data_IF_495445407077
#
_entry.id   IF_495445407077
#
_cell.length_a   1.000
_cell.length_b   1.000
_cell.length_c   1.000
_cell.angle_alpha   90.00
_cell.angle_beta   90.00
_cell.angle_gamma   90.00
#
_symmetry.space_group_name_H-M   'P 1'
#
loop_
_entity.id
_entity.type
_entity.pdbx_description
1 polymer ?
#
# COMPACT_ATOMS: atom_id res chain seq x y z
N UNK A 1 -2.85 9.66 -11.79
CA UNK A 1 -2.63 8.47 -12.48
C UNK A 1 -4.02 7.61 -13.51
N UNK A 2 -4.02 8.18 -14.82
CA UNK A 2 -5.04 7.57 -15.78
C UNK A 2 -4.60 6.02 -16.69
N UNK A 3 -3.71 5.37 -16.11
CA UNK A 3 -3.17 4.24 -16.98
C UNK A 3 -3.69 3.25 -15.58
N UNK A 4 -5.03 2.29 -16.66
CA UNK A 4 -5.53 1.49 -16.33
C UNK A 4 -5.13 0.04 -15.99
N UNK A 5 -3.43 0.59 -15.75
CA UNK A 5 -2.39 -0.75 -15.36
C UNK A 5 -2.82 -1.57 -14.26
N UNK A 6 -3.31 -1.15 -13.05
CA UNK A 6 -3.27 -1.36 -11.94
C UNK A 6 -4.50 -1.01 -11.13
N UNK A 7 -4.73 -1.88 -10.25
CA UNK A 7 -5.88 -1.47 -9.43
C UNK A 7 -5.47 -2.11 -7.66
N UNK A 8 -6.38 -1.21 -7.12
CA UNK A 8 -6.07 -1.83 -5.71
C UNK A 8 -7.72 -1.96 -5.48
N UNK A 9 -7.53 -2.86 -3.95
CA UNK A 9 -8.75 -3.10 -3.09
C UNK A 9 -8.90 -3.01 -2.09
N UNK A 10 -9.55 -2.39 -0.99
CA UNK A 10 -9.26 -1.67 0.20
C UNK A 10 -10.17 -2.58 0.66
N UNK A 11 -9.89 -3.16 2.30
CA UNK A 11 -11.31 -4.02 2.80
C UNK A 11 -11.22 -3.79 4.27
N UNK A 12 -12.43 -3.97 4.69
CA UNK A 12 -12.28 -4.12 6.38
C UNK A 12 -12.37 -2.48 7.09
N UNK A 13 -12.60 -1.69 6.10
CA UNK A 13 -12.81 -0.45 6.47
C UNK A 13 -13.71 0.10 7.42
N UNK A 14 -13.94 0.51 8.68
CA UNK A 14 -14.86 1.56 9.19
C UNK A 14 -15.14 2.94 8.85
N UNK A 15 -14.51 3.24 7.69
CA UNK A 15 -14.83 4.58 7.44
C UNK A 15 -14.67 4.57 6.01
N UNK A 16 -15.11 5.07 4.70
CA UNK A 16 -15.01 5.93 3.44
C UNK A 16 -14.74 6.92 3.16
N UNK A 17 -14.07 7.32 3.27
CA UNK A 17 -13.66 9.11 2.86
C UNK A 17 -14.03 9.79 1.65
N UNK A 18 -14.33 8.88 0.29
CA UNK A 18 -14.37 9.20 -1.00
C UNK A 18 -15.50 8.84 -1.68
N UNK A 19 -15.70 9.23 -3.00
CA UNK A 19 -17.00 8.79 -3.82
C UNK A 19 -16.63 8.05 -4.75
N UNK A 20 -17.44 7.40 -5.40
CA UNK A 20 -17.25 6.48 -7.18
C UNK A 20 -17.25 8.22 -7.81
N UNK A 21 -16.00 7.31 -8.28
CA UNK A 21 -15.33 8.57 -9.55
C UNK A 21 -14.71 9.77 -9.26
N UNK A 22 -14.11 9.73 -7.94
CA UNK A 22 -13.63 10.97 -7.24
C UNK A 22 -11.83 10.26 -7.71
N UNK A 23 -11.39 11.77 -8.15
CA UNK A 23 -9.88 11.60 -8.43
C UNK A 23 -9.26 11.35 -7.36
N UNK A 24 -8.23 10.77 -6.64
CA UNK A 24 -7.51 11.01 -5.58
C UNK A 24 -6.30 10.77 -5.90
N UNK A 25 -4.85 11.33 -5.08
CA UNK A 25 -3.65 11.39 -4.92
C UNK A 25 -2.63 9.97 -4.23
N UNK A 26 -1.76 10.26 -4.10
CA UNK A 26 -0.87 9.24 -3.06
C UNK A 26 -0.94 10.40 -1.89
N UNK A 27 -1.51 10.01 -1.06
CA UNK A 27 -1.28 10.48 0.36
C UNK A 27 -2.78 11.48 0.72
N UNK A 28 -3.84 11.05 -0.41
CA UNK A 28 -4.72 11.68 0.41
C UNK A 28 -5.75 10.33 0.87
N UNK A 29 -6.33 10.82 2.39
CA UNK A 29 -7.30 10.00 3.22
C UNK A 29 -8.11 10.08 2.11
N UNK A 30 -8.68 8.45 1.91
CA UNK A 30 -9.65 7.30 1.70
C UNK A 30 -10.22 6.71 2.34
N UNK A 31 -10.19 6.91 3.78
CA UNK A 31 -10.66 6.12 4.31
C UNK A 31 -9.85 5.95 5.97
N UNK A 32 -10.56 4.62 6.87
CA UNK A 32 -10.39 4.63 8.47
C UNK A 32 -10.25 2.84 8.13
N UNK A 33 -9.13 2.14 8.05
CA UNK A 33 -9.23 0.89 8.91
C UNK A 33 -10.19 0.69 9.65
N UNK A 34 -10.78 -0.83 10.20
CA UNK A 34 -11.89 -1.37 10.72
C UNK A 34 -11.99 -3.43 10.99
N UNK A 35 -12.55 -2.99 11.00
CA UNK A 35 -13.28 -4.87 11.34
C UNK A 35 -14.58 -5.12 10.65
N UNK A 36 -15.20 -4.57 9.29
CA UNK A 36 -16.36 -4.56 8.55
C UNK A 36 -15.96 -6.04 7.47
N UNK A 37 -16.98 -6.56 7.76
CA UNK A 37 -17.36 -7.93 7.01
C UNK A 37 -16.71 -9.22 7.62
N UNK A 38 -16.24 -9.95 7.25
CA UNK A 38 -15.27 -11.14 7.75
C UNK A 38 -13.92 -10.87 7.94
N UNK A 39 -13.99 -10.24 9.24
CA UNK A 39 -12.49 -10.27 10.04
C UNK A 39 -12.80 -10.41 11.63
N UNK A 40 -11.90 -10.66 11.91
CA UNK A 40 -11.11 -11.14 13.55
C UNK A 40 -10.98 -10.26 14.06
N UNK A 41 -10.65 -9.06 13.41
CA UNK A 41 -9.86 -7.84 14.37
C UNK A 41 -9.39 -6.78 13.91
N UNK A 42 -9.86 -5.77 14.05
CA UNK A 42 -9.11 -4.60 13.03
C UNK A 42 -7.87 -4.56 12.49
N UNK A 43 -7.78 -4.71 11.42
CA UNK A 43 -6.80 -4.33 10.40
C UNK A 43 -7.38 -3.63 8.64
N UNK A 44 -5.96 -3.70 8.06
CA UNK A 44 -6.44 -3.31 6.08
C UNK A 44 -5.89 -4.36 5.54
N UNK A 45 -7.16 -5.05 5.25
CA UNK A 45 -6.80 -5.99 3.76
C UNK A 45 -6.66 -5.36 2.58
N UNK A 46 -5.60 -5.50 1.85
CA UNK A 46 -4.73 -4.49 1.12
C UNK A 46 -4.69 -5.65 -0.35
N UNK A 47 -5.26 -5.42 -1.26
CA UNK A 47 -4.90 -6.56 -2.70
C UNK A 47 -4.88 -5.60 -3.65
N UNK A 48 -3.50 -5.35 -4.38
CA UNK A 48 -2.97 -5.10 -5.61
C UNK A 48 -2.62 -5.72 -6.49
N UNK A 49 -3.69 -5.43 -7.98
CA UNK A 49 -3.73 -6.08 -9.28
C UNK A 49 -3.11 -5.30 -10.06
N UNK A 50 -2.58 -6.13 -11.10
CA UNK A 50 -1.68 -5.21 -12.62
C UNK A 50 -3.43 -6.02 -13.56
N UNK A 51 -3.72 -4.90 -14.07
CA UNK A 51 -4.83 -4.99 -15.48
C UNK A 51 -3.84 -4.40 -16.73
N UNK A 52 -4.75 -5.30 -17.86
CA UNK A 52 -3.67 -5.13 -19.21
C UNK A 52 -5.20 -4.96 -20.27
N UNK A 53 -5.25 -4.13 -20.34
CA UNK A 53 -6.45 -3.75 -21.90
C UNK A 53 -8.19 -4.05 -20.76
N UNK A 54 -7.93 -3.94 -19.26
CA UNK A 54 -9.60 -4.22 -18.69
C UNK A 54 -9.22 -5.80 -18.35
N UNK A 55 -8.33 -6.25 -18.52
CA UNK A 55 -7.90 -7.45 -18.04
C UNK A 55 -7.33 -7.72 -16.73
N UNK A 56 -7.83 -8.59 -15.45
CA UNK A 56 -6.85 -8.62 -14.14
C UNK A 56 -5.95 -10.13 -15.08
N UNK A 57 -4.61 -9.32 -14.94
CA UNK A 57 -3.74 -10.24 -15.41
C UNK A 57 -3.08 -11.36 -13.80
N UNK A 58 -3.02 -12.83 -14.56
CA UNK A 58 -2.70 -13.78 -13.93
C UNK A 58 -3.73 -14.34 -13.07
N UNK A 59 -4.34 -14.31 -13.16
CA UNK A 59 -5.94 -14.57 -12.23
C UNK A 59 -5.67 -16.11 -11.50
N UNK A 60 -5.09 -17.19 -12.34
CA UNK A 60 -5.33 -18.44 -12.03
C UNK A 60 -4.31 -18.70 -10.85
N UNK A 61 -3.27 -17.47 -10.82
CA UNK A 61 -2.41 -17.68 -9.64
C UNK A 61 -2.70 -18.14 -8.02
N UNK A 62 -4.43 -18.56 -7.87
CA UNK A 62 -4.69 -19.26 -6.49
C UNK A 62 -5.26 -17.65 -5.81
N UNK A 63 -5.29 -16.70 -6.25
CA UNK A 63 -5.36 -15.59 -5.35
C UNK A 63 -5.82 -14.78 -6.32
N UNK A 64 -7.03 -14.81 -7.29
CA UNK A 64 -7.25 -13.86 -8.31
C UNK A 64 -6.37 -12.77 -8.57
N UNK A 65 -5.57 -12.96 -9.18
CA UNK A 65 -4.65 -12.14 -9.89
C UNK A 65 -3.99 -11.00 -8.78
N UNK A 66 -4.03 -11.33 -7.69
CA UNK A 66 -3.29 -10.29 -6.66
C UNK A 66 -2.04 -10.66 -6.25
N UNK A 67 -1.07 -9.42 -7.18
CA UNK A 67 0.36 -10.06 -6.83
C UNK A 67 1.19 -9.40 -5.33
N UNK A 68 2.23 -9.57 -4.98
CA UNK A 68 3.19 -9.92 -4.10
C UNK A 68 2.93 -8.07 -3.94
N UNK A 69 2.88 -7.54 -3.55
CA UNK A 69 2.64 -6.05 -3.05
C UNK A 69 4.19 -5.60 -1.89
N UNK A 70 5.13 -6.43 -2.04
CA UNK A 70 6.41 -6.14 -1.32
C UNK A 70 7.54 -5.70 -1.83
N UNK A 71 7.44 -5.97 -3.17
CA UNK A 71 8.54 -4.79 -4.06
C UNK A 71 7.96 -3.06 -4.36
N UNK A 72 6.60 -3.16 -3.94
CA UNK A 72 6.22 -1.76 -3.99
C UNK A 72 5.80 -0.49 -2.73
N UNK A 73 5.98 -1.93 -1.59
CA UNK A 73 6.28 -1.21 -0.52
C UNK A 73 7.42 -1.21 0.11
N UNK A 74 8.31 -1.77 -0.62
CA UNK A 74 9.87 -1.85 -0.22
C UNK A 74 10.33 -0.08 -0.46
N UNK A 75 9.51 0.49 -0.92
CA UNK A 75 9.92 2.06 -0.87
C UNK A 75 9.27 2.76 0.61
N UNK A 76 9.16 2.46 0.99
CA UNK A 76 8.99 2.84 2.48
C UNK A 76 9.41 1.95 4.05
N UNK A 77 9.40 0.66 3.25
CA UNK A 77 10.10 0.01 4.49
C UNK A 77 11.34 -0.80 4.18
N UNK A 78 12.60 -0.63 4.93
CA UNK A 78 13.93 -1.06 4.38
C UNK A 78 13.85 -2.82 5.76
N UNK A 79 13.33 -3.32 4.94
CA UNK A 79 12.96 -4.80 5.96
C UNK A 79 12.96 -5.79 4.40
N UNK A 80 13.61 -6.49 4.18
CA UNK A 80 12.94 -8.18 3.37
C UNK A 80 13.80 -8.79 4.72
N UNK A 81 12.66 -9.34 5.16
CA UNK A 81 13.36 -10.42 6.53
C UNK A 81 13.31 -11.60 5.92
N UNK A 82 14.19 -12.14 4.56
CA UNK A 82 14.55 -13.33 4.25
C UNK A 82 16.13 -13.48 4.04
N UNK A 83 16.33 -13.61 5.57
CA UNK A 83 17.42 -14.89 6.11
C UNK A 83 19.18 -14.49 5.87
N UNK A 84 19.70 -13.46 4.70
CA UNK A 84 20.95 -13.57 4.86
C UNK A 84 21.55 -11.64 4.37
N UNK A 85 20.72 -10.75 4.47
CA UNK A 85 21.16 -9.42 4.23
C UNK A 85 21.93 -8.76 5.61
N UNK A 86 23.25 -8.87 5.59
CA UNK A 86 24.26 -7.76 6.09
C UNK A 86 23.64 -5.98 5.93
N UNK A 87 23.38 -5.40 7.18
CA UNK A 87 23.34 -4.08 6.82
C UNK A 87 24.79 -3.48 6.69
N UNK A 88 24.84 -2.47 5.63
CA UNK A 88 25.63 -1.88 5.22
C UNK A 88 25.73 -0.53 6.74
N UNK A 89 27.12 -0.12 6.68
CA UNK A 89 27.09 1.29 8.02
C UNK A 89 26.27 2.51 7.42
N UNK A 90 25.93 2.72 6.14
CA UNK A 90 25.06 3.20 6.15
C UNK A 90 23.60 3.45 6.66
N UNK A 91 23.16 2.34 6.75
CA UNK A 91 21.61 2.17 7.44
C UNK A 91 21.59 2.29 8.90
N UNK A 92 22.88 2.44 9.69
CA UNK A 92 22.78 2.92 10.88
C UNK A 92 21.89 4.17 11.30
N UNK A 93 22.08 5.26 10.44
CA UNK A 93 21.53 6.48 10.92
C UNK A 93 19.94 6.89 11.01
N UNK A 94 19.48 5.76 10.38
CA UNK A 94 18.06 5.43 9.75
C UNK A 94 17.30 4.56 10.57
N UNK A 95 18.10 3.55 11.24
CA UNK A 95 17.60 2.75 12.19
C UNK A 95 17.01 3.48 13.52
N UNK A 96 17.85 4.48 13.93
CA UNK A 96 17.80 5.48 14.92
C UNK A 96 17.07 6.32 14.70
N UNK A 97 16.30 6.73 13.74
CA UNK A 97 15.08 7.75 14.05
C UNK A 97 13.63 7.26 14.61
N UNK A 98 13.49 7.97 15.17
CA UNK A 98 12.01 7.25 16.06
C UNK A 98 10.80 8.55 15.28
N UNK A 99 9.44 8.31 14.85
CA UNK A 99 8.67 8.64 14.22
C UNK A 99 7.57 9.38 15.39
N UNK A 100 6.87 9.95 15.56
CA UNK A 100 6.03 10.31 16.47
C UNK A 100 4.36 9.24 15.45
N UNK A 101 3.49 9.10 15.94
CA UNK A 101 2.36 8.45 15.90
C UNK A 101 1.73 9.46 14.61
N UNK A 102 1.90 10.68 14.55
CA UNK A 102 1.19 11.50 13.25
C UNK A 102 2.11 12.44 12.42
N UNK A 103 3.44 11.72 12.42
CA UNK A 103 4.64 12.17 11.30
C UNK A 103 3.99 11.14 10.09
N UNK A 104 4.13 11.86 8.92
CA UNK A 104 4.00 11.62 7.54
C UNK A 104 4.91 11.86 6.75
N UNK A 105 5.27 11.07 5.81
CA UNK A 105 6.72 11.85 4.79
C UNK A 105 5.89 12.13 3.67
N UNK A 106 5.65 14.01 3.88
CA UNK A 106 5.82 14.40 2.90
C UNK A 106 6.58 14.62 1.90
N UNK A 107 5.91 14.70 0.64
CA UNK A 107 7.23 14.83 -0.77
C UNK A 107 7.05 16.16 -1.02
N UNK A 108 8.17 17.02 -0.98
CA UNK A 108 8.28 17.67 -1.05
C UNK A 108 8.53 18.19 -2.17
N UNK A 109 8.20 18.42 -3.47
CA UNK A 109 8.60 18.19 -5.10
C UNK A 109 6.84 18.42 -5.00
N UNK A 110 5.65 18.25 -3.99
CA UNK A 110 4.72 18.83 -4.60
C UNK A 110 4.05 20.38 -4.81
N UNK A 111 3.82 20.94 -5.56
CA UNK A 111 3.23 21.74 -6.51
C UNK A 111 2.19 21.25 -6.66
N UNK A 112 0.84 22.19 -6.31
CA UNK A 112 -0.51 22.27 -7.33
C UNK A 112 -1.00 22.48 -7.96
#
# INVERSE_FOLDING_TARGET
ITDAKRKSLLAHLSEISVSNGQTVFQGDPIGKSGNSGESSGPHLHWTYKIVTNGTVQNRENGYDGAVDVTEFTRLWLDQDMHHDATYTDFASEYLAMNFSGDAYLENPNRHA
#
